data_IF_438620478136
#
_entry.id   IF_438620478136
#
_cell.length_a   1.000
_cell.length_b   1.000
_cell.length_c   1.000
_cell.angle_alpha   90.00
_cell.angle_beta   90.00
_cell.angle_gamma   90.00
#
_symmetry.space_group_name_H-M   'P 1'
#
loop_
_entity.id
_entity.type
_entity.pdbx_description
1 polymer ?
#
# COMPACT_ATOMS: atom_id res chain seq x y z
N UNK A 1 -25.39 0.33 9.44
CA UNK A 1 -24.11 1.50 9.08
C UNK A 1 -23.27 0.51 8.81
N UNK A 2 -22.64 0.64 7.46
CA UNK A 2 -21.32 -0.16 6.90
C UNK A 2 -20.47 0.73 7.16
N UNK A 3 -19.01 0.51 8.23
CA UNK A 3 -18.23 1.44 8.51
C UNK A 3 -16.95 0.88 7.27
N UNK A 4 -16.90 2.10 6.54
CA UNK A 4 -15.77 1.78 5.59
C UNK A 4 -14.26 1.77 6.05
N UNK A 5 -14.13 0.27 6.15
CA UNK A 5 -12.83 -0.39 6.35
C UNK A 5 -11.70 0.47 6.06
N UNK A 6 -11.01 1.08 6.07
CA UNK A 6 -9.66 1.81 5.77
C UNK A 6 -8.46 1.44 6.65
N UNK A 7 -7.78 0.63 5.03
CA UNK A 7 -5.88 0.22 5.67
C UNK A 7 -5.43 1.59 5.55
N UNK A 8 -4.54 2.06 6.26
CA UNK A 8 -3.69 3.05 6.31
C UNK A 8 -2.11 2.74 6.34
N UNK A 9 -1.44 2.46 5.51
CA UNK A 9 -0.13 1.81 5.20
C UNK A 9 0.94 3.13 5.44
N UNK A 10 1.88 3.12 6.36
CA UNK A 10 3.31 4.52 6.40
C UNK A 10 3.65 3.59 6.59
N UNK A 11 4.74 3.76 5.22
CA UNK A 11 6.25 3.36 4.95
C UNK A 11 7.55 4.01 5.58
N UNK A 12 9.08 3.20 5.97
CA UNK A 12 9.91 3.97 6.36
C UNK A 12 10.90 3.09 6.32
N UNK A 13 11.45 3.86 5.41
CA UNK A 13 13.04 3.05 4.77
C UNK A 13 14.35 4.05 5.06
N UNK A 14 15.27 3.02 4.66
CA UNK A 14 16.72 4.12 4.68
C UNK A 14 17.55 4.26 3.56
N UNK A 15 16.96 2.89 2.61
CA UNK A 15 17.24 2.67 1.39
C UNK A 15 16.05 3.38 0.24
N UNK A 16 15.65 4.41 -0.79
CA UNK A 16 14.27 4.65 -1.23
C UNK A 16 14.23 3.19 -2.26
N UNK A 17 15.41 2.68 -2.63
CA UNK A 17 14.56 1.33 -3.36
C UNK A 17 14.30 -0.17 -2.93
N UNK A 18 14.70 0.09 -1.56
CA UNK A 18 13.58 -0.85 -0.58
C UNK A 18 12.09 -0.88 -0.61
N UNK A 19 12.11 0.78 -0.40
CA UNK A 19 10.69 1.21 0.63
C UNK A 19 10.02 0.70 -1.22
N UNK A 20 10.58 1.38 -2.57
CA UNK A 20 9.73 1.35 -3.54
C UNK A 20 9.17 -0.28 -4.08
N UNK A 21 10.24 -0.84 -3.98
CA UNK A 21 10.02 -2.88 -3.76
C UNK A 21 8.99 -2.96 -3.01
N UNK A 22 9.06 -2.96 -1.56
CA UNK A 22 8.11 -2.96 -0.75
C UNK A 22 6.53 -2.49 -1.13
N UNK A 23 7.04 -0.97 -1.33
CA UNK A 23 5.78 -0.23 -1.71
C UNK A 23 4.82 -1.02 -2.72
N UNK A 24 5.42 -1.58 -4.31
CA UNK A 24 5.09 -2.29 -5.30
C UNK A 24 4.47 -3.39 -4.78
N UNK A 25 4.46 -4.49 -3.99
CA UNK A 25 4.40 -5.28 -3.34
C UNK A 25 2.95 -5.36 -2.97
N UNK A 26 3.19 -4.26 -1.78
CA UNK A 26 1.65 -4.04 -1.18
C UNK A 26 0.54 -3.69 -2.51
N UNK A 27 0.67 -2.86 -3.11
CA UNK A 27 0.06 -2.40 -4.05
C UNK A 27 -0.46 -3.83 -4.71
N UNK A 28 0.09 -4.76 -5.62
CA UNK A 28 0.03 -5.83 -6.16
C UNK A 28 -0.40 -6.47 -5.61
N UNK A 29 -0.37 -6.86 -4.20
CA UNK A 29 -1.02 -7.81 -3.16
C UNK A 29 -2.78 -7.52 -2.89
N UNK A 30 -2.67 -5.91 -2.67
CA UNK A 30 -4.19 -5.11 -2.52
C UNK A 30 -5.18 -5.78 -3.90
N UNK A 31 -4.23 -5.07 -4.69
CA UNK A 31 -4.71 -5.37 -6.27
C UNK A 31 -5.95 -6.60 -5.86
N UNK A 32 -4.59 -7.86 -6.38
CA UNK A 32 -4.94 -9.29 -6.27
C UNK A 32 -5.83 -9.68 -5.09
N UNK A 33 -6.72 -8.85 -4.16
CA UNK A 33 -7.50 -9.76 -3.37
C UNK A 33 -8.41 -8.43 -3.68
N UNK A 34 -8.82 -7.67 -4.47
CA UNK A 34 -10.08 -7.13 -4.74
C UNK A 34 -10.07 -5.44 -4.45
N UNK A 35 -8.83 -5.36 -3.24
CA UNK A 35 -8.95 -4.13 -2.88
C UNK A 35 -8.58 -2.81 -3.78
N UNK A 36 -9.11 -1.96 -3.06
CA UNK A 36 -9.10 -0.46 -3.95
C UNK A 36 -7.98 -0.25 -3.40
N UNK A 37 -7.07 0.35 -3.88
CA UNK A 37 -5.40 1.01 -3.69
C UNK A 37 -5.62 2.60 -4.16
N UNK A 38 -5.47 3.30 -2.99
CA UNK A 38 -5.15 5.13 -3.54
C UNK A 38 -3.40 5.16 -3.26
N UNK A 39 -2.95 4.99 -4.93
CA UNK A 39 -1.76 5.10 -5.19
C UNK A 39 -0.30 5.55 -4.15
N UNK A 40 0.88 4.82 -4.12
CA UNK A 40 1.61 5.15 -3.18
C UNK A 40 2.08 6.67 -3.14
N UNK A 41 1.61 7.63 -2.35
CA UNK A 41 2.04 8.62 -2.25
C UNK A 41 3.54 8.41 -2.03
N UNK A 42 4.49 9.51 -2.31
CA UNK A 42 5.82 9.78 -1.87
C UNK A 42 5.97 10.89 -1.44
#
# INVERSE_FOLDING_TARGET
MVTRQKVRIVLKAFDHKMLDLSAGQIVETAERTGARVAGPVP
#
